data_IF_316515835254
#
_entry.id   IF_316515835254
#
_cell.length_a   1.000
_cell.length_b   1.000
_cell.length_c   1.000
_cell.angle_alpha   90.00
_cell.angle_beta   90.00
_cell.angle_gamma   90.00
#
_symmetry.space_group_name_H-M   'P 1'
#
loop_
_entity.id
_entity.type
_entity.pdbx_description
1 polymer ?
#
# COMPACT_ATOMS: atom_id res chain seq x y z
N UNK A 1 6.43 6.06 0.16
CA UNK A 1 6.71 7.59 1.19
C UNK A 1 5.95 7.22 2.56
N UNK A 2 6.43 6.67 3.42
CA UNK A 2 5.79 6.81 4.78
C UNK A 2 5.41 8.40 5.58
N UNK A 3 4.60 8.75 6.02
CA UNK A 3 4.16 10.22 6.75
C UNK A 3 3.80 9.52 7.72
N UNK A 4 4.39 9.80 9.21
CA UNK A 4 3.88 9.46 10.13
C UNK A 4 3.45 10.60 11.07
N UNK A 5 2.19 10.58 11.30
CA UNK A 5 1.60 11.88 12.07
C UNK A 5 2.26 12.05 13.64
N UNK A 6 1.91 13.40 14.24
CA UNK A 6 2.68 13.59 15.43
C UNK A 6 2.15 13.10 16.46
N UNK A 7 1.11 12.28 16.20
CA UNK A 7 0.50 10.95 17.65
C UNK A 7 0.61 9.94 17.09
N UNK A 8 1.60 9.31 16.32
CA UNK A 8 2.50 8.17 16.64
C UNK A 8 1.58 7.04 16.05
N UNK A 9 0.72 7.15 15.77
CA UNK A 9 -0.18 5.70 15.30
C UNK A 9 -0.90 5.80 13.97
N UNK A 10 -1.07 6.92 12.60
CA UNK A 10 -1.78 6.91 11.55
C UNK A 10 -0.45 6.54 10.52
N UNK A 11 -0.50 5.47 9.75
CA UNK A 11 0.30 4.72 8.63
C UNK A 11 -0.24 5.86 7.55
N UNK A 12 0.29 6.04 6.63
CA UNK A 12 -0.31 7.01 5.23
C UNK A 12 0.43 6.21 4.29
N UNK A 13 -0.02 5.81 3.50
CA UNK A 13 0.33 5.05 2.13
C UNK A 13 -0.29 5.55 0.89
N UNK A 14 0.39 5.97 0.26
CA UNK A 14 0.02 6.81 -1.06
C UNK A 14 1.25 5.88 -2.63
N UNK A 15 0.13 5.22 -3.07
CA UNK A 15 0.77 5.21 -4.08
C UNK A 15 -0.29 4.85 -5.61
N UNK A 16 0.09 4.58 -6.38
CA UNK A 16 -0.48 4.86 -8.04
C UNK A 16 -0.81 3.27 -8.16
N UNK A 17 -2.13 3.35 -8.78
CA UNK A 17 -3.22 2.25 -8.75
C UNK A 17 -3.34 2.07 -10.29
N UNK A 18 -2.92 1.49 -10.62
CA UNK A 18 -3.20 0.74 -12.33
C UNK A 18 -4.38 -0.39 -12.47
N UNK A 19 -4.43 -1.48 -14.01
CA UNK A 19 -5.69 -2.09 -13.94
C UNK A 19 -6.02 -3.32 -12.75
N UNK A 20 -4.52 -3.90 -12.45
CA UNK A 20 -4.69 -5.36 -12.13
C UNK A 20 -3.84 -4.58 -10.50
N UNK A 21 -3.28 -3.69 -10.21
CA UNK A 21 -3.47 -4.17 -8.49
C UNK A 21 -2.35 -2.15 -8.28
N UNK A 22 -1.75 -2.27 -7.22
CA UNK A 22 -0.78 -1.09 -6.72
C UNK A 22 0.95 -1.22 -7.16
N UNK A 23 1.14 -0.48 -7.88
CA UNK A 23 2.24 0.00 -8.65
C UNK A 23 3.73 -0.50 -7.93
N UNK A 24 3.80 -0.42 -6.27
CA UNK A 24 4.33 -0.88 -5.78
C UNK A 24 4.65 -2.35 -5.60
N UNK A 25 3.09 -2.82 -5.52
CA UNK A 25 3.30 -4.38 -5.48
C UNK A 25 3.92 -5.06 -6.54
N UNK A 26 3.32 -4.49 -7.97
CA UNK A 26 4.01 -5.23 -8.69
C UNK A 26 5.56 -5.04 -9.12
N UNK A 27 5.91 -4.07 -7.99
CA UNK A 27 7.52 -3.66 -8.20
C UNK A 27 7.98 -4.77 -7.45
N UNK A 28 7.27 -5.36 -5.99
CA UNK A 28 8.32 -6.29 -5.74
C UNK A 28 8.05 -7.94 -6.30
N UNK A 29 7.57 -7.83 -7.59
CA UNK A 29 7.89 -8.76 -7.92
C UNK A 29 8.70 -8.85 -9.06
N UNK A 30 9.20 -7.74 -9.14
CA UNK A 30 10.27 -7.27 -10.39
C UNK A 30 11.45 -6.92 -9.77
N UNK A 31 11.80 -7.51 -8.54
CA UNK A 31 12.35 -7.48 -7.57
C UNK A 31 13.34 -8.43 -7.36
N UNK A 32 12.32 -9.65 -6.88
CA UNK A 32 12.67 -11.20 -6.68
C UNK A 32 12.99 -10.97 -5.09
N UNK A 33 12.26 -9.90 -4.03
CA UNK A 33 12.72 -10.01 -2.82
C UNK A 33 11.23 -10.81 -2.42
N UNK A 34 11.63 -11.95 -1.35
CA UNK A 34 10.53 -12.40 -0.39
C UNK A 34 9.89 -11.77 0.72
N UNK A 35 10.04 -10.41 1.04
CA UNK A 35 9.65 -9.02 1.71
C UNK A 35 8.97 -8.25 0.93
N UNK A 36 7.70 -8.21 1.27
CA UNK A 36 7.15 -6.90 0.17
C UNK A 36 7.83 -5.89 1.06
N UNK A 37 8.59 -5.18 0.46
CA UNK A 37 9.26 -3.76 0.75
C UNK A 37 8.62 -2.88 0.18
N UNK A 38 8.95 -2.89 -0.79
CA UNK A 38 8.22 -2.04 -1.40
C UNK A 38 6.36 -1.27 -1.31
N UNK A 39 5.48 -2.33 -1.12
CA UNK A 39 4.11 -2.35 -1.61
C UNK A 39 3.54 -3.47 -0.60
N UNK A 40 2.39 -3.57 -0.46
CA UNK A 40 1.58 -4.59 -0.40
C UNK A 40 -0.05 -3.82 -0.30
N UNK A 41 -0.93 -5.25 -0.78
CA UNK A 41 -2.29 -5.14 -1.85
C UNK A 41 -3.39 -5.13 -0.32
N UNK A 42 -3.48 -4.51 0.64
CA UNK A 42 -4.37 -3.87 1.74
C UNK A 42 -6.17 -4.53 1.65
N UNK A 43 -5.93 -3.97 -0.06
CA UNK A 43 -7.69 -4.65 0.01
C UNK A 43 -7.82 -5.89 -0.09
N UNK A 44 -6.98 -6.69 -0.65
CA UNK A 44 -6.72 -8.37 -0.81
C UNK A 44 -6.21 -9.00 0.31
N UNK A 45 -5.54 -8.59 1.56
CA UNK A 45 -5.59 -9.21 2.60
C UNK A 45 -6.38 -9.90 3.50
N UNK A 46 -6.60 -11.46 3.48
CA UNK A 46 -7.87 -12.36 3.58
C UNK A 46 -7.18 -11.99 5.24
N UNK A 47 -6.01 -12.20 5.74
CA UNK A 47 -5.75 -12.03 7.37
C UNK A 47 -6.15 -11.18 7.84
N UNK A 48 -6.32 -9.94 7.41
CA UNK A 48 -6.47 -8.35 8.34
C UNK A 48 -5.12 -8.43 8.76
N UNK A 49 -4.12 -8.78 8.49
CA UNK A 49 -2.64 -8.60 9.38
C UNK A 49 -2.38 -7.02 9.16
N UNK A 50 -2.85 -5.97 9.75
CA UNK A 50 -2.18 -4.93 10.06
C UNK A 50 -1.39 -3.95 8.70
N UNK A 51 -1.81 -2.73 8.40
CA UNK A 51 -2.83 -1.71 9.19
C UNK A 51 -4.43 -2.07 8.64
N UNK A 52 -5.04 -2.13 9.54
CA UNK A 52 -6.75 -1.34 9.25
C UNK A 52 -6.75 -0.23 8.24
N UNK A 53 -7.40 -0.19 7.13
CA UNK A 53 -7.77 0.52 6.55
C UNK A 53 -9.20 1.47 7.07
N UNK A 54 -8.41 2.47 7.87
CA UNK A 54 -9.63 3.32 7.93
C UNK A 54 -10.65 4.34 6.96
N UNK A 55 -9.45 4.72 6.61
CA UNK A 55 -9.69 5.77 5.34
C UNK A 55 -9.28 5.33 4.13
N UNK A 56 -9.49 5.53 2.91
CA UNK A 56 -9.32 5.30 1.11
C UNK A 56 -9.54 6.68 0.27
N UNK A 57 -8.79 6.99 0.02
CA UNK A 57 -8.85 7.97 -1.33
C UNK A 57 -8.03 7.62 -2.20
N UNK A 58 -9.00 8.09 -3.27
CA UNK A 58 -8.43 7.64 -5.33
C UNK A 58 -8.45 8.96 -6.06
N UNK A 59 -7.46 9.25 -6.50
CA UNK A 59 -7.65 9.89 -7.59
C UNK A 59 -7.41 9.68 -8.73
N UNK A 60 -8.16 9.18 -10.03
CA UNK A 60 -8.17 8.93 -11.42
C UNK A 60 -7.00 10.27 -12.30
N UNK A 61 -6.30 9.55 -12.54
CA UNK A 61 -5.20 10.51 -13.50
C UNK A 61 -5.74 10.35 -14.56
N UNK A 62 -5.50 11.61 -15.50
CA UNK A 62 -6.46 11.12 -16.89
C UNK A 62 -4.78 11.12 -17.63
#
# INVERSE_FOLDING_TARGET
>A
MRIIDNDGNTIRHTTLWDKDNFVDVKMNDELDIDLYLLGYNYLDDPKQVYPFVSQFYFWELK
#
